data_IF_485703464073
#
_entry.id   IF_485703464073
#
_cell.length_a   1.000
_cell.length_b   1.000
_cell.length_c   1.000
_cell.angle_alpha   90.00
_cell.angle_beta   90.00
_cell.angle_gamma   90.00
#
_symmetry.space_group_name_H-M   'P 1'
#
loop_
_entity.id
_entity.type
_entity.pdbx_description
1 polymer ?
#
# COMPACT_ATOMS: atom_id res chain seq x y z
N UNK A 1 -14.91 -7.21 -8.67
CA UNK A 1 -14.86 -5.77 -7.95
C UNK A 1 -13.33 -5.36 -8.02
N UNK A 2 -13.04 -4.43 -8.44
CA UNK A 2 -11.91 -3.94 -9.02
C UNK A 2 -11.96 -2.37 -7.77
N UNK A 3 -10.61 -2.51 -6.62
CA UNK A 3 -10.56 -1.40 -5.86
C UNK A 3 -10.01 -0.29 -6.71
N UNK A 4 -10.59 0.75 -6.91
CA UNK A 4 -9.73 2.06 -6.89
C UNK A 4 -9.50 3.35 -6.05
N UNK A 5 -8.10 3.44 -5.85
CA UNK A 5 -7.86 4.12 -4.35
C UNK A 5 -6.96 5.71 -5.37
N UNK A 6 -7.76 6.80 -5.23
CA UNK A 6 -7.36 7.87 -5.54
C UNK A 6 -6.47 8.48 -4.64
N UNK A 7 -5.07 8.76 -4.99
CA UNK A 7 -4.32 9.31 -3.69
C UNK A 7 -3.62 10.78 -4.14
N UNK A 8 -4.33 11.55 -5.39
CA UNK A 8 -4.07 12.75 -5.33
C UNK A 8 -4.57 13.75 -4.14
N UNK A 9 -6.18 13.66 -3.21
CA UNK A 9 -6.12 14.17 -2.49
C UNK A 9 -4.98 14.43 -1.24
N UNK A 10 -4.51 13.41 -1.35
CA UNK A 10 -3.61 13.36 -0.09
C UNK A 10 -2.19 14.08 -0.64
N UNK A 11 -1.78 14.13 -1.75
CA UNK A 11 -0.34 15.05 -1.97
C UNK A 11 -0.87 16.37 -2.21
N UNK A 12 -1.75 16.55 -2.00
CA UNK A 12 -2.13 18.06 -2.17
C UNK A 12 -2.18 18.41 -0.77
N UNK A 13 -2.59 17.84 0.33
CA UNK A 13 -2.18 18.38 1.62
C UNK A 13 -0.41 18.72 2.31
N UNK A 14 0.06 17.97 1.77
CA UNK A 14 1.31 18.13 1.62
C UNK A 14 2.07 19.09 0.47
N UNK A 15 1.37 19.44 -0.26
CA UNK A 15 1.69 20.15 -1.49
C UNK A 15 2.30 21.69 -0.92
N UNK A 16 3.38 22.49 -1.22
CA UNK A 16 3.29 23.78 -1.14
C UNK A 16 3.17 24.48 -2.43
N UNK A 17 2.77 25.79 -2.26
CA UNK A 17 2.03 26.44 -3.44
C UNK A 17 3.08 28.36 -3.68
N UNK A 18 3.81 27.84 -4.57
CA UNK A 18 4.85 28.76 -4.71
C UNK A 18 4.74 29.10 -6.05
N UNK A 19 4.32 30.54 -6.31
CA UNK A 19 3.65 31.06 -7.74
C UNK A 19 2.63 30.22 -8.81
N UNK A 20 2.10 29.92 -8.06
CA UNK A 20 0.83 29.03 -9.04
C UNK A 20 1.06 27.55 -9.23
N UNK A 21 2.45 27.18 -8.93
CA UNK A 21 2.37 25.37 -9.55
C UNK A 21 2.87 24.58 -7.58
N UNK A 22 2.13 24.04 -7.68
CA UNK A 22 1.95 23.08 -6.88
C UNK A 22 2.56 21.57 -6.73
N UNK A 23 3.55 22.33 -6.23
CA UNK A 23 5.29 20.92 -5.57
C UNK A 23 4.62 20.17 -5.00
N UNK A 24 4.24 18.99 -5.49
CA UNK A 24 3.62 18.03 -4.67
C UNK A 24 5.35 16.96 -4.34
N UNK A 25 5.53 17.30 -2.71
CA UNK A 25 6.93 16.94 -2.17
C UNK A 25 7.02 15.32 -2.48
N UNK A 26 8.18 14.55 -2.85
CA UNK A 26 8.14 12.86 -2.62
C UNK A 26 8.17 12.17 -1.93
N UNK A 27 7.40 11.05 -2.36
CA UNK A 27 6.93 10.34 -0.76
C UNK A 27 7.04 8.48 -1.59
N UNK A 28 7.19 7.78 -0.86
CA UNK A 28 7.09 6.95 -1.17
C UNK A 28 5.77 5.69 -0.19
N UNK A 29 5.00 4.87 -1.20
CA UNK A 29 4.11 4.32 -0.65
C UNK A 29 4.41 2.89 -1.07
N UNK A 30 4.30 2.16 0.33
CA UNK A 30 4.17 0.78 0.22
C UNK A 30 3.28 0.03 0.20
N UNK A 31 3.25 -1.59 -0.14
CA UNK A 31 2.10 -2.18 -0.37
C UNK A 31 2.43 -2.98 0.47
N UNK A 32 1.87 -3.89 1.38
CA UNK A 32 1.67 -5.03 2.43
C UNK A 32 1.14 -6.53 1.35
N UNK A 33 0.52 -6.88 2.39
CA UNK A 33 -0.41 -8.24 1.88
C UNK A 33 -1.72 -8.06 1.30
N UNK A 34 -1.88 -7.14 0.86
CA UNK A 34 -3.04 -6.56 0.09
C UNK A 34 -2.63 -6.88 -1.37
N UNK A 35 -1.57 -6.94 -1.71
CA UNK A 35 -0.91 -6.69 -3.05
C UNK A 35 -1.01 -8.10 -3.80
N UNK A 36 -1.01 -9.01 -3.34
CA UNK A 36 -1.39 -9.96 -4.15
C UNK A 36 -2.84 -11.07 -3.49
N UNK A 37 -3.82 -10.06 -2.71
CA UNK A 37 -4.62 -10.94 -2.20
C UNK A 37 -6.12 -10.01 -2.71
N UNK A 38 -5.39 -9.02 -3.22
CA UNK A 38 -6.79 -8.11 -4.24
C UNK A 38 -6.54 -7.52 -5.33
N UNK A 39 -7.11 -7.66 -6.26
CA UNK A 39 -6.94 -6.88 -7.73
C UNK A 39 -7.54 -5.19 -7.43
N UNK A 40 -6.15 -4.53 -6.68
CA UNK A 40 -6.55 -3.10 -6.74
C UNK A 40 -5.79 -2.48 -7.54
N UNK A 41 -5.56 -0.74 -7.97
CA UNK A 41 -5.57 -0.44 -8.49
C UNK A 41 -5.42 1.54 -7.80
N UNK A 42 -3.95 1.80 -7.94
CA UNK A 42 -3.64 2.88 -7.55
C UNK A 42 -2.97 3.90 -8.28
N UNK A 43 -4.12 5.17 -8.60
CA UNK A 43 -3.23 6.73 -9.19
C UNK A 43 -2.28 7.18 -8.69
N UNK A 44 -0.89 6.54 -8.91
CA UNK A 44 -0.17 7.84 -8.13
C UNK A 44 0.20 9.07 -8.10
N UNK A 45 0.15 10.00 -7.49
CA UNK A 45 0.47 11.68 -8.10
C UNK A 45 2.10 11.32 -8.31
N UNK A 46 2.28 12.43 -9.04
CA UNK A 46 3.47 13.04 -9.12
C UNK A 46 4.53 13.11 -8.21
N UNK A 47 5.62 12.45 -9.05
CA UNK A 47 6.70 11.91 -7.45
C UNK A 47 6.62 10.74 -6.38
N UNK A 48 5.92 10.58 -6.36
CA UNK A 48 5.39 9.18 -5.75
C UNK A 48 5.93 8.19 -5.82
N UNK A 49 6.59 7.18 -5.58
CA UNK A 49 6.95 5.74 -5.75
C UNK A 49 6.76 4.65 -5.03
N UNK A 50 5.91 3.68 -5.68
CA UNK A 50 5.42 2.78 -5.02
C UNK A 50 6.96 1.24 -4.47
N UNK A 51 6.66 1.16 -3.48
CA UNK A 51 7.53 -0.16 -2.80
C UNK A 51 6.95 -1.17 -2.11
N UNK A 52 7.34 -2.09 -1.71
CA UNK A 52 6.74 -3.50 -0.84
C UNK A 52 7.73 -3.45 0.23
N UNK A 53 7.02 -3.91 1.15
CA UNK A 53 6.87 -4.31 2.57
C UNK A 53 7.18 -5.50 2.61
N UNK A 54 7.81 -6.32 3.46
CA UNK A 54 7.90 -8.04 3.59
C UNK A 54 6.62 -8.30 3.78
N UNK A 55 6.35 -9.37 3.45
CA UNK A 55 4.76 -9.82 4.31
C UNK A 55 4.84 -11.78 3.76
N UNK A 56 3.56 -12.47 4.04
CA UNK A 56 4.12 -13.38 3.95
C UNK A 56 3.54 -14.13 2.27
N UNK A 57 3.74 -13.17 1.53
CA UNK A 57 4.27 -13.75 0.21
C UNK A 57 5.58 -13.76 0.09
N UNK A 58 5.93 -14.98 -0.94
CA UNK A 58 7.35 -15.62 -1.07
C UNK A 58 7.73 -15.93 -2.28
N UNK A 59 6.61 -15.03 -3.24
CA UNK A 59 7.21 -15.55 -4.84
C UNK A 59 8.18 -14.00 -5.14
N UNK A 60 8.17 -14.06 -6.56
CA UNK A 60 8.94 -12.78 -7.40
C UNK A 60 7.94 -11.66 -7.17
N UNK A 61 8.74 -10.31 -7.02
CA UNK A 61 7.90 -9.44 -7.22
C UNK A 61 8.13 -8.73 -8.10
N UNK A 62 7.50 -7.75 -8.61
CA UNK A 62 7.21 -6.60 -10.28
C UNK A 62 8.99 -5.61 -9.73
N UNK A 63 9.44 -5.59 -11.10
CA UNK A 63 10.52 -4.29 -10.80
C UNK A 63 9.55 -2.98 -11.52
N UNK A 64 10.11 -1.69 -11.38
CA UNK A 64 9.49 -0.32 -11.85
C UNK A 64 10.31 -0.73 -13.00
N UNK A 65 9.78 -0.07 -14.35
CA UNK A 65 10.91 0.33 -15.15
C UNK A 65 11.30 1.44 -15.56
N UNK A 66 12.38 1.21 -16.18
CA UNK A 66 13.63 2.30 -16.09
C UNK A 66 12.74 3.81 -16.85
N UNK A 67 13.40 4.46 -15.95
CA UNK A 67 12.88 5.70 -16.77
C UNK A 67 13.09 6.16 -18.21
N UNK A 68 14.45 5.45 -19.00
CA UNK A 68 14.74 5.47 -20.31
C UNK A 68 14.47 5.06 -21.66
N UNK A 69 13.65 6.03 -22.59
CA UNK A 69 12.57 5.90 -23.57
C UNK A 69 12.73 4.02 -24.11
N UNK A 70 14.04 3.60 -24.15
CA UNK A 70 13.96 2.33 -23.77
C UNK A 70 13.69 1.15 -22.90
N UNK A 71 12.99 1.41 -21.76
CA UNK A 71 12.63 1.01 -20.78
C UNK A 71 12.13 -0.85 -20.82
N UNK A 72 10.85 -0.42 -22.07
CA UNK A 72 10.14 -1.48 -22.06
C UNK A 72 10.91 -2.85 -22.76
N UNK A 73 11.98 -2.44 -23.56
CA UNK A 73 13.32 -3.36 -23.72
C UNK A 73 14.33 -3.69 -23.27
N UNK A 74 14.59 -3.80 -21.72
CA UNK A 74 15.46 -3.41 -20.92
C UNK A 74 14.74 -4.87 -20.09
N UNK A 75 16.22 -5.63 -19.69
CA UNK A 75 15.41 -7.13 -19.23
C UNK A 75 15.79 -6.78 -17.36
N UNK A 76 14.91 -6.89 -16.48
CA UNK A 76 14.96 -6.35 -15.48
C UNK A 76 15.88 -7.41 -14.37
N UNK A 77 16.14 -7.14 -14.10
CA UNK A 77 17.41 -7.58 -12.89
C UNK A 77 16.73 -8.35 -12.05
N UNK A 78 17.45 -9.56 -11.29
CA UNK A 78 16.85 -10.07 -10.34
C UNK A 78 14.86 -10.84 -10.32
N UNK A 79 14.92 -11.10 -11.68
CA UNK A 79 13.97 -11.40 -12.28
C UNK A 79 13.95 -13.39 -12.27
N UNK A 80 12.90 -14.11 -11.72
CA UNK A 80 13.55 -15.81 -11.67
C UNK A 80 12.29 -16.65 -12.14
N UNK A 81 12.33 -17.73 -12.70
CA UNK A 81 11.24 -18.28 -13.84
C UNK A 81 10.95 -19.43 -12.88
N UNK A 82 11.60 -19.35 -11.94
CA UNK A 82 10.50 -20.00 -10.45
C UNK A 82 9.61 -19.85 -9.57
N UNK A 83 9.71 -18.05 -9.74
CA UNK A 83 8.68 -17.57 -8.76
C UNK A 83 9.39 -17.58 -7.41
N UNK A 84 10.70 -17.81 -7.18
CA UNK A 84 11.11 -17.48 -5.88
C UNK A 84 11.04 -16.23 -5.36
N UNK A 85 11.25 -16.08 -3.81
CA UNK A 85 11.54 -14.65 -3.64
C UNK A 85 12.20 -13.90 -4.03
N UNK A 86 11.87 -12.51 -3.87
CA UNK A 86 12.38 -12.13 -4.51
C UNK A 86 12.87 -10.30 -3.21
N UNK A 87 13.87 -10.84 -2.23
CA UNK A 87 13.95 -9.68 -1.27
C UNK A 87 14.77 -8.71 -1.29
N UNK A 88 15.14 -8.04 -2.45
CA UNK A 88 15.76 -6.39 -2.98
C UNK A 88 14.46 -6.03 -2.92
N UNK A 89 13.53 -6.37 -3.24
CA UNK A 89 12.64 -5.16 -3.43
C UNK A 89 11.37 -4.32 -2.06
N UNK A 90 12.25 -5.53 -0.97
CA UNK A 90 11.56 -5.16 0.39
C UNK A 90 12.30 -3.75 0.95
N UNK A 91 11.36 -2.83 1.68
CA UNK A 91 11.49 -2.16 2.49
C UNK A 91 11.36 -2.12 3.90
N UNK A 92 11.99 -1.15 4.72
CA UNK A 92 11.64 -1.45 6.37
C UNK A 92 10.08 -0.58 6.41
N UNK A 93 8.99 -0.89 7.22
CA UNK A 93 7.92 -0.28 7.22
C UNK A 93 8.35 1.61 7.57
N UNK A 94 9.20 1.62 8.06
CA UNK A 94 9.75 2.78 8.89
C UNK A 94 10.31 3.87 7.51
N UNK A 95 10.70 2.90 6.62
CA UNK A 95 10.85 3.97 5.63
C UNK A 95 9.75 4.31 4.51
N UNK A 96 8.76 3.93 4.91
CA UNK A 96 7.70 4.70 4.01
C UNK A 96 6.85 5.59 4.37
N UNK A 97 6.44 6.57 3.57
CA UNK A 97 5.24 7.86 4.38
C UNK A 97 3.92 7.33 4.08
N UNK A 98 3.31 6.25 3.24
CA UNK A 98 2.26 5.99 3.25
C UNK A 98 2.16 4.26 3.10
N UNK A 99 1.24 3.44 3.96
CA UNK A 99 1.43 2.05 3.67
C UNK A 99 0.04 2.19 3.46
N UNK A 100 -0.28 1.45 2.31
CA UNK A 100 -1.72 0.49 2.11
C UNK A 100 -1.61 -1.32 2.56
N UNK A 101 -2.68 -1.46 3.54
CA UNK A 101 -2.18 -2.98 3.75
C UNK A 101 -3.72 -3.34 4.71
N UNK A 102 -3.86 -4.48 4.86
CA UNK A 102 -5.06 -5.45 5.08
C UNK A 102 -5.50 -5.78 6.42
N UNK A 103 -6.55 -4.92 7.03
CA UNK A 103 -6.56 -5.76 8.49
C UNK A 103 -8.05 -6.69 8.35
N UNK A 104 -7.09 -8.11 9.36
CA UNK A 104 -7.62 -9.30 9.39
C UNK A 104 -7.08 -10.28 10.32
N UNK A 105 -7.57 -11.27 10.53
CA UNK A 105 -7.27 -11.78 11.63
C UNK A 105 -6.00 -12.97 11.67
N UNK A 106 -5.55 -13.01 10.67
CA UNK A 106 -4.31 -14.22 10.42
C UNK A 106 -3.29 -13.33 10.41
N UNK A 107 -2.51 -12.38 11.80
CA UNK A 107 -1.65 -11.89 12.29
C UNK A 107 -0.31 -12.80 12.67
N UNK A 108 0.59 -12.37 11.51
CA UNK A 108 1.94 -13.14 11.45
C UNK A 108 3.31 -11.82 11.77
N UNK A 109 4.38 -12.60 12.66
CA UNK A 109 5.56 -12.00 12.68
C UNK A 109 6.10 -10.85 11.59
N UNK A 110 5.62 -10.94 10.30
CA UNK A 110 5.77 -10.62 8.84
C UNK A 110 4.36 -9.88 8.46
N UNK A 111 3.30 -10.09 9.03
CA UNK A 111 1.82 -9.07 8.34
C UNK A 111 1.24 -9.25 10.17
N UNK A 112 2.10 -7.92 10.85
CA UNK A 112 1.39 -7.24 12.10
C UNK A 112 0.00 -7.28 11.56
N UNK A 113 -0.62 -6.19 12.53
CA UNK A 113 -1.86 -5.59 12.41
C UNK A 113 -0.97 -3.96 12.44
N UNK A 114 -0.94 -3.50 10.91
CA UNK A 114 -0.29 -1.73 11.49
C UNK A 114 -1.44 -0.84 11.26
N UNK A 115 -2.63 -1.15 11.26
CA UNK A 115 -3.54 -0.16 11.84
C UNK A 115 -3.69 0.34 13.25
N UNK A 116 -3.44 -1.04 13.74
CA UNK A 116 -3.36 -0.96 15.24
C UNK A 116 -2.06 -0.53 15.64
N UNK A 117 -0.92 -0.27 14.83
CA UNK A 117 0.65 0.36 15.20
C UNK A 117 0.56 1.83 15.88
N UNK A 118 1.08 2.21 16.92
CA UNK A 118 1.50 3.75 17.50
C UNK A 118 2.07 4.78 15.90
N UNK A 119 2.90 3.85 15.09
CA UNK A 119 3.60 4.54 14.80
C UNK A 119 2.54 4.96 12.82
N UNK A 120 1.33 4.71 12.72
CA UNK A 120 0.59 4.59 11.75
C UNK A 120 -0.75 5.26 12.04
N UNK A 121 -1.47 6.28 11.30
CA UNK A 121 -2.66 6.41 11.10
C UNK A 121 -3.43 6.50 10.04
N UNK A 122 -4.86 5.75 10.36
CA UNK A 122 -5.22 5.64 9.20
C UNK A 122 -6.09 6.73 8.39
N UNK A 123 -5.93 6.67 7.33
CA UNK A 123 -6.24 8.12 6.22
C UNK A 123 -7.74 7.89 5.99
N UNK A 124 -7.89 6.21 5.43
CA UNK A 124 -8.98 5.84 4.75
C UNK A 124 -8.99 4.37 4.56
N UNK A 125 -10.08 3.82 4.69
CA UNK A 125 -10.49 2.54 4.41
C UNK A 125 -11.51 1.74 3.53
N UNK A 126 -11.35 1.16 2.35
CA UNK A 126 -12.69 0.55 1.47
C UNK A 126 -12.96 -0.93 1.98
N UNK A 127 -13.98 -0.93 2.22
CA UNK A 127 -14.49 -2.19 2.41
C UNK A 127 -14.63 -2.84 1.25
N UNK A 128 -14.26 -3.60 1.29
CA UNK A 128 -14.20 -5.30 0.47
C UNK A 128 -15.60 -5.10 -0.46
N UNK A 129 -17.04 -5.49 0.92
CA UNK A 129 -17.90 -5.75 0.60
C UNK A 129 -18.93 -4.32 0.62
N UNK A 130 -19.53 -4.92 -0.94
CA UNK A 130 -20.51 -3.42 -1.52
C UNK A 130 -22.30 -4.73 -0.63
N UNK A 131 -22.50 -3.86 0.11
CA UNK A 131 -24.31 -5.07 0.74
C UNK A 131 -25.34 -5.06 -0.45
N UNK A 132 -24.97 -5.82 -1.05
CA UNK A 132 -26.31 -6.41 -1.81
C UNK A 132 -27.38 -6.84 -0.99
N UNK A 133 -28.50 -6.23 -0.67
CA UNK A 133 -29.94 -7.61 -0.22
C UNK A 133 -30.08 -7.99 -1.37
N UNK A 134 -29.46 -9.39 -1.61
CA UNK A 134 -30.85 -10.48 -1.58
C UNK A 134 -30.23 -11.87 -0.68
N UNK A 135 -32.37 -12.15 -0.18
CA UNK A 135 -32.16 -13.59 0.15
C UNK A 135 -32.53 -14.61 -0.91
N UNK A 136 -30.98 -15.28 -0.74
CA UNK A 136 -30.77 -17.05 -0.95
C UNK A 136 -30.15 -17.47 -0.48
N UNK A 137 -29.68 -18.72 -0.17
CA UNK A 137 -28.48 -19.77 0.55
C UNK A 137 -28.16 -20.11 -0.71
N UNK A 138 -26.77 -19.59 -1.09
CA UNK A 138 -25.63 -20.07 -1.69
C UNK A 138 -24.78 -19.77 -0.47
N UNK A 139 -23.72 -21.16 -0.37
CA UNK A 139 -22.46 -21.07 -0.07
C UNK A 139 -21.67 -19.77 0.70
N UNK A 140 -21.21 -19.87 1.82
CA UNK A 140 -20.28 -18.71 2.90
C UNK A 140 -18.87 -18.77 1.53
N UNK A 141 -19.10 -17.92 0.89
CA UNK A 141 -17.81 -17.75 -0.14
C UNK A 141 -17.15 -16.96 0.85
N UNK A 142 -16.47 -17.62 1.25
CA UNK A 142 -15.07 -16.59 1.84
C UNK A 142 -14.83 -15.35 1.13
N UNK A 143 -15.36 -14.16 0.97
CA UNK A 143 -14.82 -13.53 0.30
C UNK A 143 -15.06 -12.14 0.81
N UNK A 144 -13.61 -11.68 1.46
CA UNK A 144 -13.52 -10.04 1.58
C UNK A 144 -14.12 -9.89 3.15
N UNK A 145 -13.58 -10.56 4.22
CA UNK A 145 -13.51 -10.16 4.90
C UNK A 145 -12.87 -8.74 5.54
N UNK A 146 -11.74 -8.50 4.94
CA UNK A 146 -10.54 -8.08 5.44
C UNK A 146 -10.75 -6.32 4.58
N UNK A 147 -10.63 -5.16 5.41
CA UNK A 147 -10.63 -4.14 4.70
C UNK A 147 -9.87 -3.60 4.29
N UNK A 148 -9.46 -3.04 2.70
CA UNK A 148 -7.95 -2.38 2.55
C UNK A 148 -7.83 -0.88 3.60
N UNK A 149 -6.72 -0.65 4.22
CA UNK A 149 -6.30 0.64 4.74
C UNK A 149 -5.39 0.93 4.11
N UNK A 150 -5.40 2.29 4.10
CA UNK A 150 -3.92 3.30 4.03
C UNK A 150 -4.12 4.00 5.08
N UNK A 151 -2.29 4.09 5.18
CA UNK A 151 -2.10 4.55 6.64
C UNK A 151 -1.00 5.71 6.19
N UNK A 152 -0.85 6.76 6.95
CA UNK A 152 0.13 7.97 7.16
C UNK A 152 1.00 7.18 8.15
N UNK A 153 2.51 7.34 8.08
CA UNK A 153 3.14 7.02 8.87
C UNK A 153 3.50 8.13 9.59
N UNK A 154 3.67 8.30 11.19
CA UNK A 154 3.45 9.21 12.12
C UNK A 154 4.11 8.65 13.23
N UNK A 155 5.43 8.83 13.48
CA UNK A 155 6.39 8.52 14.68
C UNK A 155 5.96 9.10 15.79
N UNK A 156 5.32 10.55 15.54
CA UNK A 156 5.43 11.60 16.54
C UNK A 156 3.78 11.42 17.67
N UNK A 157 3.09 10.67 17.49
CA UNK A 157 1.59 10.29 17.99
C UNK A 157 2.45 10.17 19.32
N UNK A 158 3.60 9.65 19.79
CA UNK A 158 4.19 9.21 21.27
C UNK A 158 4.57 10.23 22.01
N UNK A 159 5.23 11.67 21.52
CA UNK A 159 5.67 12.89 21.62
C UNK A 159 4.36 13.52 21.77
N UNK A 160 3.26 13.47 21.44
CA UNK A 160 1.97 14.14 21.80
C UNK A 160 1.51 13.62 23.58
N UNK A 161 1.86 12.58 23.76
CA UNK A 161 0.93 12.07 24.96
C UNK A 161 2.16 12.10 26.14
N UNK A 162 3.50 12.67 25.59
CA UNK A 162 4.59 12.88 26.61
C UNK A 162 4.62 14.38 26.85
N UNK A 163 4.03 15.16 26.29
CA UNK A 163 4.59 16.69 26.47
C UNK A 163 2.87 16.88 27.01
N UNK A 164 1.97 16.78 28.11
CA UNK A 164 1.13 17.04 28.92
C UNK A 164 1.28 16.78 30.44
#
# INVERSE_FOLDING_TARGET
MEIYMELGPLASIGADSHSGQVDIPPSTLCVGKEWYRFPSSFFLPQNWELSFIESEFRGQLPKPYASSANATRIIPTDMNDANKEERSRYLSPSLCDYLVDTDGHDVTDREPDYSSSPDWEVVTSVKCMEEGVTNTRQMPTLFCIMDIVLMAYSPDQLQNLLNI
#
